data_IF_943450001662
#
_entry.id   IF_943450001662
#
_cell.length_a   1.000
_cell.length_b   1.000
_cell.length_c   1.000
_cell.angle_alpha   90.00
_cell.angle_beta   90.00
_cell.angle_gamma   90.00
#
_symmetry.space_group_name_H-M   'P 1'
#
loop_
_entity.id
_entity.type
_entity.pdbx_description
1 polymer ?
#
# COMPACT_ATOMS: atom_id res chain seq x y z
N UNK A 1 -2.34 27.77 -5.12
CA UNK A 1 -2.62 26.78 -6.09
C UNK A 1 -2.14 25.36 -5.50
N UNK A 2 -3.44 24.56 -4.99
CA UNK A 2 -3.53 23.40 -4.40
C UNK A 2 -3.17 22.55 -5.63
N UNK A 3 -2.15 21.77 -5.32
CA UNK A 3 -1.58 20.79 -6.66
C UNK A 3 -2.47 19.52 -6.34
N UNK A 4 -2.36 18.65 -7.32
CA UNK A 4 -3.59 17.25 -7.14
C UNK A 4 -2.99 16.49 -6.53
N UNK A 5 -4.43 16.57 -5.60
CA UNK A 5 -3.69 15.09 -4.18
C UNK A 5 -4.49 13.62 -4.93
N UNK A 6 -3.88 13.02 -5.41
CA UNK A 6 -4.44 11.77 -6.35
C UNK A 6 -3.85 10.24 -5.57
N UNK A 7 -4.82 9.20 -5.03
CA UNK A 7 -4.34 8.01 -4.99
C UNK A 7 -4.86 7.42 -5.44
N UNK A 8 -3.89 6.36 -6.11
CA UNK A 8 -3.75 5.04 -6.88
C UNK A 8 -3.56 3.58 -6.56
N UNK A 9 -4.34 2.60 -6.61
CA UNK A 9 -4.35 1.73 -6.21
C UNK A 9 -3.54 0.80 -7.59
N UNK A 10 -2.42 0.30 -6.66
CA UNK A 10 -1.06 -0.47 -8.06
C UNK A 10 -1.53 -1.92 -7.95
N UNK A 11 -1.89 -2.39 -6.73
CA UNK A 11 -2.54 -3.59 -6.37
C UNK A 11 -3.50 -3.78 -5.35
N UNK A 12 -4.62 -4.73 -5.51
CA UNK A 12 -5.23 -4.71 -4.25
C UNK A 12 -5.36 -6.03 -3.44
N UNK A 13 -4.15 -7.37 -4.03
CA UNK A 13 -4.33 -8.44 -4.01
C UNK A 13 -3.88 -8.34 -2.55
N UNK A 14 -4.02 -9.91 -2.65
CA UNK A 14 -2.79 -10.75 -1.19
C UNK A 14 -1.64 -11.68 -1.74
N UNK A 15 -0.74 -12.22 -0.76
CA UNK A 15 0.07 -13.33 -0.78
C UNK A 15 0.01 -14.34 -2.21
N UNK A 16 -1.38 -14.80 -2.38
CA UNK A 16 -1.78 -15.40 -3.47
C UNK A 16 -1.53 -14.93 -4.50
N UNK A 17 -1.13 -15.37 -5.66
CA UNK A 17 -1.04 -14.86 -7.00
C UNK A 17 -2.15 -14.63 -7.94
N UNK A 18 -2.12 -13.62 -8.45
CA UNK A 18 -4.05 -12.88 -9.10
C UNK A 18 -3.47 -12.15 -10.61
N UNK A 19 -3.79 -12.36 -11.41
CA UNK A 19 -3.52 -11.25 -12.59
C UNK A 19 -4.69 -10.26 -12.71
N UNK A 20 -5.76 -10.36 -12.05
CA UNK A 20 -6.32 -9.45 -11.58
C UNK A 20 -6.26 -8.53 -10.52
N UNK A 21 -5.84 -9.00 -9.48
CA UNK A 21 -5.20 -8.31 -8.53
C UNK A 21 -3.48 -8.42 -8.30
N UNK A 22 -3.14 -7.53 -8.52
CA UNK A 22 -1.13 -7.48 -8.12
C UNK A 22 -1.07 -7.58 -6.44
N UNK A 23 -0.16 -7.69 -6.03
CA UNK A 23 0.24 -7.89 -4.53
C UNK A 23 0.23 -6.18 -3.98
N UNK A 24 -0.32 -5.62 -3.07
CA UNK A 24 -0.17 -4.89 -2.30
C UNK A 24 1.12 -3.45 -2.87
N UNK A 25 0.33 -2.26 -3.33
CA UNK A 25 1.05 -1.10 -3.32
C UNK A 25 -0.12 0.09 -3.74
N UNK A 26 0.19 1.07 -3.01
CA UNK A 26 -0.55 2.20 -3.49
C UNK A 26 0.29 3.51 -4.36
N UNK A 27 0.33 3.68 -4.95
CA UNK A 27 0.78 5.35 -5.58
C UNK A 27 0.30 6.45 -4.74
N UNK A 28 0.43 7.59 -4.12
CA UNK A 28 0.10 8.91 -3.40
C UNK A 28 1.05 9.95 -4.65
N UNK A 29 0.10 10.71 -5.46
CA UNK A 29 0.66 12.08 -5.66
C UNK A 29 0.36 13.66 -5.51
N UNK A 30 1.22 13.89 -4.81
CA UNK A 30 0.73 15.22 -3.65
C UNK A 30 1.87 16.06 -4.10
N UNK A 31 0.77 17.08 -4.67
CA UNK A 31 1.51 17.91 -5.49
C UNK A 31 2.85 17.46 -6.59
N UNK A 32 3.96 18.09 -5.78
CA UNK A 32 5.45 17.49 -7.03
C UNK A 32 5.88 15.89 -6.27
N UNK A 33 5.23 15.56 -5.02
CA UNK A 33 5.86 14.43 -4.82
C UNK A 33 5.54 13.09 -5.09
N UNK A 34 5.52 12.05 -5.91
CA UNK A 34 5.48 11.05 -5.90
C UNK A 34 5.94 9.78 -4.86
N UNK A 35 4.95 9.03 -4.16
CA UNK A 35 5.37 8.68 -2.74
C UNK A 35 4.59 6.93 -3.40
N UNK A 36 5.22 5.62 -3.13
CA UNK A 36 4.51 4.29 -3.04
C UNK A 36 4.44 4.16 -1.25
N UNK A 37 2.84 3.17 -0.98
CA UNK A 37 3.09 2.56 0.06
C UNK A 37 3.15 1.13 -0.43
N UNK A 38 4.18 0.29 0.34
CA UNK A 38 4.55 -1.12 -0.14
C UNK A 38 5.34 -0.98 -1.71
N UNK A 39 5.24 -2.69 -1.85
CA UNK A 39 5.57 -2.75 -3.19
C UNK A 39 5.35 -4.58 -3.01
N UNK A 40 4.24 -4.66 -3.72
CA UNK A 40 3.78 -6.06 -3.59
C UNK A 40 4.32 -6.21 -5.01
N UNK A 41 4.17 -7.58 -5.19
CA UNK A 41 4.05 -8.03 -6.88
C UNK A 41 3.70 -7.55 -8.07
N UNK A 42 4.39 -7.21 -8.64
CA UNK A 42 3.96 -6.30 -10.04
C UNK A 42 3.83 -5.08 -10.04
N UNK A 43 4.49 -4.29 -8.86
CA UNK A 43 4.29 -2.75 -9.09
C UNK A 43 4.67 -1.86 -9.72
N UNK A 44 5.78 -2.40 -10.83
CA UNK A 44 7.30 -1.91 -11.75
C UNK A 44 6.12 -1.98 -12.91
N UNK A 45 5.51 -3.30 -13.15
CA UNK A 45 4.74 -3.53 -14.07
C UNK A 45 2.86 -2.52 -14.34
N UNK A 46 2.14 -1.93 -12.87
CA UNK A 46 1.59 -1.20 -12.65
C UNK A 46 1.73 0.14 -12.89
N UNK A 47 2.89 0.83 -12.65
CA UNK A 47 3.58 2.22 -12.55
C UNK A 47 3.72 2.13 -14.10
N UNK A 48 4.42 1.32 -15.13
CA UNK A 48 4.69 1.13 -16.44
C UNK A 48 3.19 1.86 -17.12
N UNK A 49 2.37 0.87 -16.86
CA UNK A 49 0.48 0.95 -17.10
C UNK A 49 -0.33 2.18 -17.09
N UNK A 50 0.39 3.07 -15.69
CA UNK A 50 0.17 4.30 -15.82
C UNK A 50 1.08 5.43 -16.65
N UNK A 51 1.99 4.93 -17.50
CA UNK A 51 3.26 5.44 -18.08
C UNK A 51 3.94 6.91 -16.50
N UNK A 52 3.47 6.19 -15.25
CA UNK A 52 4.27 6.66 -14.41
C UNK A 52 6.26 6.30 -14.58
N UNK A 53 6.58 7.10 -14.24
CA UNK A 53 8.58 6.59 -14.49
C UNK A 53 9.03 6.05 -13.20
N UNK A 54 9.66 5.41 -13.29
CA UNK A 54 9.96 4.77 -11.51
C UNK A 54 11.04 5.61 -11.17
N UNK A 55 11.55 6.30 -11.74
CA UNK A 55 12.31 7.07 -11.17
C UNK A 55 12.12 8.54 -10.54
N UNK A 56 10.39 8.58 -10.71
CA UNK A 56 9.99 10.23 -10.49
C UNK A 56 9.46 9.55 -8.89
N UNK A 57 9.62 8.45 -8.26
CA UNK A 57 9.44 7.82 -6.86
C UNK A 57 10.28 8.73 -5.82
N UNK A 58 9.67 9.66 -5.47
CA UNK A 58 10.17 10.61 -4.56
C UNK A 58 10.76 9.65 -3.13
N UNK A 59 9.64 8.44 -2.59
CA UNK A 59 9.92 7.97 -1.31
C UNK A 59 9.11 6.21 -1.45
N UNK A 60 9.54 5.70 -0.98
CA UNK A 60 8.87 3.94 -0.37
C UNK A 60 8.95 4.27 0.68
N UNK A 61 7.43 4.05 1.24
CA UNK A 61 7.12 3.79 2.97
C UNK A 61 7.07 2.01 2.61
N UNK A 62 6.99 1.73 3.93
CA UNK A 62 6.95 0.06 4.12
C UNK A 62 5.91 -0.17 5.17
N UNK A 63 4.90 -0.79 4.88
CA UNK A 63 3.98 -0.40 6.48
C UNK A 63 4.17 -2.09 7.50
N UNK A 64 4.87 -2.78 6.71
CA UNK A 64 5.75 -4.47 7.29
C UNK A 64 6.23 -4.97 6.47
N UNK A 65 6.71 -6.52 6.94
CA UNK A 65 7.79 -6.75 6.17
C UNK A 65 7.31 -8.62 5.82
N UNK A 66 5.79 -8.56 5.34
CA UNK A 66 5.21 -9.58 4.52
C UNK A 66 5.88 -9.27 3.00
N UNK A 67 6.24 -10.74 2.57
CA UNK A 67 6.51 -10.87 1.06
C UNK A 67 5.69 -10.22 -0.27
N UNK A 68 4.55 -10.41 0.40
CA UNK A 68 3.55 -9.73 -0.46
C UNK A 68 3.78 -8.07 -0.25
N UNK A 69 3.85 -7.06 0.25
CA UNK A 69 3.83 -5.91 0.67
C UNK A 69 5.91 -5.72 0.44
N UNK A 70 6.53 -6.53 0.24
CA UNK A 70 7.78 -6.14 -0.33
C UNK A 70 8.67 -6.59 -1.28
N UNK A 71 7.98 -7.73 -2.04
CA UNK A 71 8.65 -8.60 -3.20
C UNK A 71 9.16 -8.31 -4.91
N UNK A 72 8.43 -6.26 -4.71
CA UNK A 72 8.49 -6.31 -5.42
C UNK A 72 9.83 -4.67 -5.46
N UNK A 73 9.94 -4.58 -4.36
CA UNK A 73 11.47 -3.63 -3.62
C UNK A 73 12.47 -3.58 -4.12
N UNK A 74 12.79 -4.64 -4.91
CA UNK A 74 14.44 -4.91 -5.35
C UNK A 74 13.95 -4.43 -7.26
N UNK A 75 12.98 -4.85 -7.76
CA UNK A 75 12.72 -4.38 -8.98
C UNK A 75 12.60 -3.16 -9.23
N UNK A 76 11.53 -2.06 -8.50
CA UNK A 76 11.09 -1.14 -8.37
C UNK A 76 13.06 -0.01 -8.21
N UNK A 77 13.87 -0.54 -6.93
CA UNK A 77 15.05 -0.09 -6.83
C UNK A 77 15.89 0.16 -7.98
N UNK A 78 15.95 -1.28 -8.33
CA UNK A 78 17.14 -1.89 -9.61
C UNK A 78 16.52 -0.91 -11.23
N UNK A 79 15.51 -1.34 -11.09
CA UNK A 79 14.80 -0.41 -12.57
C UNK A 79 14.58 1.34 -13.04
N UNK A 80 14.35 1.60 -11.65
CA UNK A 80 14.84 2.92 -11.21
C UNK A 80 16.15 3.84 -11.42
N UNK A 81 17.10 2.65 -11.41
CA UNK A 81 18.74 3.19 -11.84
C UNK A 81 19.03 2.69 -12.98
N UNK A 82 18.18 2.10 -13.57
CA UNK A 82 18.53 1.75 -15.41
C UNK A 82 18.42 2.99 -16.30
N UNK A 83 19.52 3.03 -17.23
CA UNK A 83 18.80 4.21 -18.34
C UNK A 83 18.33 4.25 -18.91
N UNK A 84 16.76 4.24 -18.90
CA UNK A 84 15.78 4.31 -19.80
C UNK A 84 14.78 5.39 -19.80
N UNK A 85 13.77 5.40 -20.47
CA UNK A 85 12.11 6.35 -20.28
C UNK A 85 11.53 6.03 -19.02
N UNK A 86 11.89 5.38 -18.29
CA UNK A 86 11.14 4.78 -17.05
C UNK A 86 12.27 4.73 -16.06
N UNK A 87 13.57 4.83 -16.28
CA UNK A 87 14.15 4.99 -14.93
C UNK A 87 15.62 6.15 -15.10
N UNK A 88 16.64 6.36 -15.38
CA UNK A 88 17.76 7.16 -15.08
C UNK A 88 17.55 7.84 -13.56
N UNK A 89 17.23 6.95 -12.56
CA UNK A 89 17.40 7.81 -11.16
C UNK A 89 19.00 7.98 -10.70
N UNK A 90 19.43 8.99 -10.27
CA UNK A 90 20.51 9.68 -10.06
C UNK A 90 20.54 9.93 -8.88
N UNK A 91 20.02 9.86 -7.39
CA UNK A 91 19.75 10.09 -6.44
C UNK A 91 19.60 9.24 -5.45
N UNK A 92 20.09 8.82 -4.35
CA UNK A 92 19.41 7.99 -3.72
C UNK A 92 17.93 7.33 -3.50
N UNK A 93 17.64 5.95 -3.82
CA UNK A 93 16.56 5.61 -3.55
C UNK A 93 16.12 5.50 -2.07
N UNK A 94 15.27 6.76 -1.51
CA UNK A 94 14.68 7.35 -0.42
C UNK A 94 13.60 6.13 0.11
N UNK A 95 13.86 5.26 0.94
CA UNK A 95 13.11 4.46 1.94
C UNK A 95 12.59 4.56 3.22
N UNK A 96 11.33 5.07 3.78
CA UNK A 96 11.15 5.06 5.02
C UNK A 96 10.10 3.45 5.32
N UNK A 97 10.77 3.02 6.23
CA UNK A 97 10.08 2.27 7.03
C UNK A 97 10.10 1.56 8.62
N UNK A 98 9.47 0.96 9.16
CA UNK A 98 9.67 0.71 10.49
C UNK A 98 10.65 0.15 10.82
N UNK A 99 11.59 -0.58 11.90
CA UNK A 99 12.44 -0.77 12.37
C UNK A 99 13.03 -2.10 11.73
N UNK A 100 14.01 -2.61 11.25
CA UNK A 100 14.08 -3.46 9.80
C UNK A 100 14.58 -3.28 8.44
N UNK A 101 13.73 -1.93 8.39
CA UNK A 101 13.80 -1.46 7.11
C UNK A 101 15.50 -1.29 6.13
N UNK A 102 16.38 -1.12 7.28
CA UNK A 102 17.94 -0.77 6.66
C UNK A 102 18.68 -2.10 6.58
N UNK A 103 18.15 -3.20 7.45
CA UNK A 103 18.61 -4.43 7.47
C UNK A 103 18.04 -5.37 5.97
N UNK A 104 16.89 -5.33 5.64
CA UNK A 104 16.18 -5.41 4.76
C UNK A 104 17.00 -4.79 3.12
N UNK A 105 16.97 -3.83 2.86
CA UNK A 105 17.73 -3.03 1.97
C UNK A 105 19.12 -3.20 1.70
N UNK A 106 20.42 -3.69 2.89
CA UNK A 106 21.47 -3.50 2.50
C UNK A 106 21.11 -5.03 2.70
N UNK A 107 20.46 -6.50 3.16
CA UNK A 107 20.70 -7.79 2.04
C UNK A 107 20.18 -7.49 0.84
N UNK A 108 19.22 -7.07 0.57
CA UNK A 108 18.75 -6.46 -0.86
C UNK A 108 19.97 -5.92 -1.97
N UNK A 109 20.63 -5.28 -1.54
CA UNK A 109 22.06 -4.67 -2.30
C UNK A 109 23.23 -6.05 -2.02
N UNK A 110 23.43 -6.58 -0.95
CA UNK A 110 24.34 -7.62 -1.42
C UNK A 110 23.31 -8.72 -2.11
N UNK A 111 22.52 -9.29 -2.43
CA UNK A 111 21.91 -10.16 -3.01
C UNK A 111 21.88 -9.90 -4.44
N UNK A 112 22.71 -8.49 -4.51
CA UNK A 112 22.33 -7.82 -5.90
C UNK A 112 23.26 -7.55 -6.43
N UNK A 113 24.62 -7.65 -5.77
CA UNK A 113 25.77 -7.10 -5.63
C UNK A 113 26.38 -7.24 -7.02
N UNK A 114 26.64 -8.49 -7.79
CA UNK A 114 26.75 -8.94 -9.28
C UNK A 114 26.28 -7.93 -10.09
N UNK A 115 24.90 -8.07 -10.33
CA UNK A 115 24.00 -6.97 -11.05
C UNK A 115 24.70 -5.62 -11.03
N UNK A 116 24.72 -5.19 -9.65
CA UNK A 116 25.40 -3.96 -9.39
C UNK A 116 26.72 -3.67 -10.32
N UNK A 117 28.04 -4.17 -9.96
CA UNK A 117 29.19 -4.65 -10.14
C UNK A 117 29.10 -4.60 -12.13
N UNK A 118 28.37 -5.33 -12.52
CA UNK A 118 28.37 -5.52 -13.47
C UNK A 118 27.69 -4.20 -14.28
N UNK A 119 26.40 -3.73 -14.40
CA UNK A 119 25.60 -2.06 -14.63
C UNK A 119 26.85 -1.26 -14.62
N UNK A 120 27.72 -0.77 -13.22
CA UNK A 120 28.91 -0.01 -13.00
C UNK A 120 29.65 -0.37 -14.24
N UNK A 121 30.31 -1.47 -14.68
CA UNK A 121 31.05 -1.64 -15.07
C UNK A 121 30.86 -1.46 -16.55
N UNK A 122 29.73 -2.08 -16.88
CA UNK A 122 29.18 -2.13 -18.63
C UNK A 122 28.62 -0.89 -19.01
N UNK A 123 27.51 -0.54 -18.30
CA UNK A 123 26.85 0.45 -18.56
C UNK A 123 26.75 2.01 -18.11
N UNK A 124 28.19 2.22 -17.09
CA UNK A 124 29.09 3.27 -16.69
C UNK A 124 27.50 3.91 -16.01
N UNK A 125 26.81 3.03 -15.06
CA UNK A 125 25.51 3.81 -14.10
C UNK A 125 26.08 4.53 -12.71
N UNK A 126 25.60 5.55 -12.58
CA UNK A 126 26.43 6.59 -11.88
C UNK A 126 25.88 5.54 -9.81
N UNK A 127 26.66 4.90 -9.03
CA UNK A 127 26.46 4.76 -7.88
C UNK A 127 25.65 5.13 -7.17
N UNK A 128 25.17 6.85 -7.55
CA UNK A 128 24.60 7.41 -6.78
C UNK A 128 23.01 7.07 -6.82
N UNK A 129 22.88 6.69 -8.03
CA UNK A 129 21.67 6.47 -8.33
C UNK A 129 20.85 4.83 -7.79
N UNK A 130 21.76 3.82 -7.78
CA UNK A 130 21.72 2.85 -6.77
C UNK A 130 21.83 2.82 -5.40
N UNK A 131 22.57 3.76 -4.32
CA UNK A 131 22.67 4.06 -3.50
C UNK A 131 21.03 4.25 -2.60
N UNK A 132 21.30 4.12 -1.52
CA UNK A 132 19.61 3.82 -0.62
C UNK A 132 20.08 4.47 0.51
N UNK A 133 18.80 5.81 0.50
CA UNK A 133 18.68 6.34 1.89
C UNK A 133 17.39 5.71 2.60
N UNK A 134 17.86 5.12 3.87
CA UNK A 134 16.61 4.65 4.63
C UNK A 134 16.96 4.61 6.10
N UNK A 135 15.17 5.50 6.13
CA UNK A 135 14.56 5.98 7.49
C UNK A 135 14.21 5.25 8.21
N UNK A 136 14.64 4.70 9.85
CA UNK A 136 13.56 3.96 10.61
C UNK A 136 13.07 4.50 11.54
N UNK A 137 11.84 4.53 11.62
CA UNK A 137 11.29 4.67 13.01
C UNK A 137 10.56 3.61 13.99
N UNK A 138 9.85 3.59 14.97
CA UNK A 138 9.59 2.92 16.02
C UNK A 138 8.43 2.92 16.78
N UNK A 139 8.09 3.83 16.46
CA UNK A 139 6.64 4.85 17.26
C UNK A 139 5.62 5.82 16.87
N UNK A 140 5.08 6.12 16.74
CA UNK A 140 3.84 6.39 15.96
C UNK A 140 3.79 7.99 15.98
N UNK A 141 4.02 9.04 14.83
CA UNK A 141 4.10 10.18 14.86
C UNK A 141 4.72 10.61 13.39
N UNK A 142 5.51 12.01 13.22
CA UNK A 142 5.43 12.53 11.59
C UNK A 142 6.91 12.00 11.01
N UNK A 143 7.12 11.08 10.41
CA UNK A 143 7.98 10.12 9.61
C UNK A 143 8.32 11.13 7.87
N UNK A 144 7.79 11.92 7.63
CA UNK A 144 7.76 12.54 6.32
C UNK A 144 7.44 13.84 6.30
N UNK A 145 8.26 14.54 5.95
CA UNK A 145 7.57 16.43 5.63
C UNK A 145 8.16 17.47 5.08
N UNK A 146 7.74 16.88 3.49
CA UNK A 146 8.43 17.77 2.31
C UNK A 146 7.24 18.65 1.66
N UNK A 147 7.53 19.73 0.63
CA UNK A 147 6.57 20.20 -0.59
C UNK A 147 5.38 20.56 0.40
N UNK A 148 4.83 20.28 1.61
CA UNK A 148 3.88 20.78 2.11
C UNK A 148 2.71 19.56 2.22
N UNK A 149 3.71 18.19 1.83
CA UNK A 149 3.10 16.69 2.04
C UNK A 149 4.03 16.18 3.53
N UNK A 150 3.03 16.37 4.30
CA UNK A 150 2.86 15.32 5.42
C UNK A 150 2.43 13.86 5.77
N UNK A 151 3.94 13.06 5.84
CA UNK A 151 3.17 11.53 6.10
C UNK A 151 3.14 11.12 8.16
N UNK A 152 2.18 11.23 8.15
CA UNK A 152 2.32 10.16 9.83
C UNK A 152 2.00 8.53 9.64
N UNK A 153 3.24 8.18 10.07
CA UNK A 153 2.76 6.25 10.91
C UNK A 153 2.65 6.08 12.41
N UNK A 154 2.11 5.06 12.18
CA UNK A 154 0.94 4.43 13.64
C UNK A 154 0.43 3.15 13.26
N UNK A 155 1.22 2.77 14.46
CA UNK A 155 1.10 1.45 14.90
C UNK A 155 -0.13 0.97 14.72
N UNK A 156 -0.55 -0.11 13.98
CA UNK A 156 -1.35 -1.29 14.27
C UNK A 156 -1.18 -2.32 14.12
N UNK A 157 -2.29 -3.18 14.31
CA UNK A 157 -2.09 -4.85 15.01
C UNK A 157 -2.24 -5.76 13.88
N UNK A 158 -1.20 -6.25 13.67
CA UNK A 158 -1.37 -7.49 12.27
C UNK A 158 -1.22 -9.32 13.36
N UNK A 159 -0.86 -9.12 14.76
CA UNK A 159 -1.03 -10.51 15.23
C UNK A 159 -0.15 -10.13 16.27
N UNK A 160 0.01 -11.29 16.91
CA UNK A 160 1.15 -10.95 17.87
C UNK A 160 2.64 -11.21 17.59
N UNK A 161 2.74 -11.85 16.49
CA UNK A 161 4.64 -12.52 15.58
C UNK A 161 4.67 -11.44 14.61
N UNK A 162 3.54 -10.35 14.11
CA UNK A 162 3.48 -10.10 12.48
C UNK A 162 4.06 -8.34 13.36
N UNK A 163 5.36 -8.21 13.72
CA UNK A 163 5.49 -7.05 14.32
C UNK A 163 7.14 -6.48 13.78
N UNK A 164 7.49 -5.12 13.31
CA UNK A 164 6.18 -4.21 13.28
C UNK A 164 5.42 -3.81 12.38
N UNK A 165 4.45 -3.72 12.79
CA UNK A 165 3.26 -2.82 11.38
C UNK A 165 2.53 -1.59 11.66
N UNK A 166 2.60 -0.71 10.32
CA UNK A 166 1.90 0.47 10.47
C UNK A 166 1.25 0.78 9.57
N UNK A 167 0.63 1.45 9.92
CA UNK A 167 -0.32 2.88 8.71
C UNK A 167 -0.07 3.81 8.28
N UNK A 168 -0.61 4.75 7.71
CA UNK A 168 0.03 5.87 7.16
C UNK A 168 -1.49 7.18 7.30
N UNK A 169 -0.75 8.07 7.63
CA UNK A 169 -1.59 9.20 7.58
C UNK A 169 -1.19 9.98 6.76
N UNK A 170 -1.54 11.02 5.45
CA UNK A 170 -0.63 11.22 4.42
C UNK A 170 -1.80 12.87 4.65
N UNK A 171 -1.27 13.95 4.70
CA UNK A 171 -1.66 15.39 4.50
C UNK A 171 -1.43 16.16 3.75
N UNK A 172 -1.87 16.68 3.29
CA UNK A 172 -1.47 17.96 1.91
C UNK A 172 -2.61 18.95 1.30
N UNK A 173 -2.59 19.75 1.24
CA UNK A 173 -3.28 21.21 0.91
C UNK A 173 -4.79 20.86 1.45
N UNK A 174 -4.74 20.92 2.93
CA UNK A 174 -5.26 20.54 3.91
C UNK A 174 -6.23 19.12 3.81
N UNK A 175 -5.96 18.45 2.83
CA UNK A 175 -6.99 17.07 2.85
C UNK A 175 -6.11 15.79 3.38
N UNK A 176 -6.61 14.67 3.67
CA UNK A 176 -6.16 13.64 4.19
C UNK A 176 -6.46 12.76 3.34
N UNK A 177 -5.60 11.53 2.92
CA UNK A 177 -6.13 10.16 2.82
C UNK A 177 -5.29 9.45 4.52
N UNK A 178 -5.85 8.21 4.37
CA UNK A 178 -5.56 7.61 5.51
C UNK A 178 -5.07 5.79 5.25
N UNK A 179 -4.76 5.07 5.81
CA UNK A 179 -4.19 3.71 4.79
C UNK A 179 -4.18 2.83 6.16
N UNK A 180 -5.05 1.95 6.04
CA UNK A 180 -4.83 0.75 7.30
C UNK A 180 -3.45 0.17 7.32
N UNK A 181 -3.00 -0.29 6.53
CA UNK A 181 -2.10 -1.83 6.68
C UNK A 181 -2.73 -2.53 6.66
N UNK A 182 -1.83 -3.97 7.07
CA UNK A 182 -2.52 -4.97 7.65
C UNK A 182 -2.98 -5.00 8.86
N UNK A 183 -4.30 -5.45 9.07
CA UNK A 183 -4.68 -4.90 10.64
C UNK A 183 -6.06 -5.98 11.11
N UNK A 184 -5.90 -6.02 12.41
CA UNK A 184 -7.09 -6.39 13.54
C UNK A 184 -7.79 -4.87 13.62
N UNK A 185 -8.92 -5.21 14.18
CA UNK A 185 -9.58 -3.93 14.47
C UNK A 185 -9.20 -3.39 15.19
N UNK A 186 -8.50 -1.84 15.39
CA UNK A 186 -7.59 -1.37 15.72
C UNK A 186 -7.84 0.16 15.93
N UNK A 187 -7.98 0.83 17.10
CA UNK A 187 -7.86 1.79 17.54
C UNK A 187 -7.11 3.30 17.03
N UNK A 188 -5.87 2.67 17.06
CA UNK A 188 -5.28 3.68 15.93
C UNK A 188 -5.93 4.15 14.39
N UNK A 189 -6.24 3.28 13.89
CA UNK A 189 -7.14 3.23 12.53
C UNK A 189 -8.01 4.25 12.61
N UNK A 190 -9.03 4.25 13.85
CA UNK A 190 -9.92 5.47 14.10
C UNK A 190 -9.09 6.74 14.75
N UNK A 191 -8.72 6.63 15.62
CA UNK A 191 -7.65 8.05 15.91
C UNK A 191 -7.28 8.60 14.68
N UNK A 192 -6.80 8.14 13.98
CA UNK A 192 -5.79 8.49 13.05
C UNK A 192 -6.87 8.57 11.56
N UNK A 193 -7.74 7.67 11.43
CA UNK A 193 -8.79 7.90 10.36
C UNK A 193 -9.77 9.44 10.83
N UNK A 194 -9.98 9.78 12.09
CA UNK A 194 -10.77 10.89 12.25
C UNK A 194 -10.41 12.03 10.93
N UNK A 195 -11.83 12.72 10.11
CA UNK A 195 -11.63 13.36 9.32
C UNK A 195 -10.98 13.20 7.99
N UNK A 196 -10.68 12.50 7.90
CA UNK A 196 -9.97 11.78 6.25
C UNK A 196 -10.87 11.96 5.42
N UNK A 197 -10.36 12.66 4.09
CA UNK A 197 -11.21 12.58 2.98
C UNK A 197 -11.37 11.00 2.49
N UNK A 198 -10.48 10.08 2.52
CA UNK A 198 -10.02 9.04 1.90
C UNK A 198 -9.35 7.90 2.80
N UNK A 199 -9.96 6.92 3.49
CA UNK A 199 -9.81 5.92 4.16
C UNK A 199 -9.68 4.60 3.47
N UNK A 200 -8.43 4.13 2.67
CA UNK A 200 -8.40 3.07 2.76
C UNK A 200 -7.87 1.89 3.80
N UNK A 201 -8.75 0.81 3.41
CA UNK A 201 -8.44 -0.27 4.57
C UNK A 201 -8.40 -1.56 3.75
N UNK A 202 -7.82 -2.59 4.46
CA UNK A 202 -7.69 -4.35 4.31
C UNK A 202 -9.34 -4.59 4.31
N UNK A 203 -9.14 -5.40 4.00
CA UNK A 203 -10.38 -6.56 4.41
C UNK A 203 -10.13 -8.09 4.16
N UNK A 204 -10.79 -9.10 5.44
CA UNK A 204 -11.09 -10.13 5.02
C UNK A 204 -11.89 -10.76 5.67
N UNK A 205 -12.28 -12.11 4.64
CA UNK A 205 -13.58 -12.50 4.70
C UNK A 205 -13.56 -14.27 4.19
N UNK A 206 -14.21 -14.80 5.02
CA UNK A 206 -14.47 -16.66 4.98
C UNK A 206 -15.79 -16.64 4.95
N UNK A 207 -15.93 -17.91 4.93
CA UNK A 207 -17.27 -18.36 4.48
C UNK A 207 -17.41 -19.16 5.87
N UNK A 208 -18.59 -19.50 6.54
CA UNK A 208 -18.83 -20.05 7.79
C UNK A 208 -18.30 -21.55 7.71
N UNK A 209 -18.17 -22.31 6.45
CA UNK A 209 -18.11 -23.41 6.61
C UNK A 209 -16.16 -23.59 6.51
N UNK A 210 -15.68 -22.58 6.64
CA UNK A 210 -14.01 -22.56 6.74
C UNK A 210 -13.61 -22.83 7.70
N UNK A 211 -14.55 -21.70 8.79
CA UNK A 211 -14.16 -21.05 10.20
C UNK A 211 -13.66 -22.18 11.12
N UNK A 212 -14.20 -23.61 10.61
CA UNK A 212 -13.66 -24.95 12.28
C UNK A 212 -12.33 -25.08 11.47
N UNK A 213 -11.48 -24.78 10.26
CA UNK A 213 -10.40 -25.10 9.92
C UNK A 213 -9.20 -23.79 10.91
N UNK A 214 -8.46 -24.37 11.53
CA UNK A 214 -7.45 -23.92 12.43
C UNK A 214 -6.82 -22.51 11.94
N UNK A 215 -6.11 -23.26 10.43
CA UNK A 215 -5.49 -21.50 9.68
C UNK A 215 -5.97 -20.49 9.10
N UNK A 216 -7.60 -21.25 8.71
CA UNK A 216 -8.62 -19.83 8.36
C UNK A 216 -8.71 -18.78 9.63
N UNK A 217 -8.86 -20.12 10.81
CA UNK A 217 -8.96 -18.51 11.92
C UNK A 217 -7.82 -18.10 12.50
N UNK A 218 -6.56 -18.24 12.59
CA UNK A 218 -5.66 -17.38 12.04
C UNK A 218 -5.50 -16.78 11.14
N UNK A 219 -5.47 -16.60 9.77
CA UNK A 219 -5.71 -15.53 8.40
C UNK A 219 -7.04 -14.27 9.24
N UNK A 220 -8.06 -14.90 9.64
CA UNK A 220 -9.01 -13.84 9.35
C UNK A 220 -8.69 -13.21 11.35
N UNK A 221 -8.03 -13.56 12.08
CA UNK A 221 -7.65 -13.27 13.44
C UNK A 221 -6.07 -12.42 13.17
N UNK A 222 -5.96 -12.31 12.01
CA UNK A 222 -4.65 -11.31 12.15
C UNK A 222 -5.14 -9.99 11.03
N UNK A 223 -6.64 -10.21 10.86
CA UNK A 223 -7.22 -9.26 9.51
C UNK A 223 -8.43 -8.96 9.86
N UNK A 224 -9.06 -7.40 9.98
CA UNK A 224 -10.25 -6.75 9.83
C UNK A 224 -11.17 -7.58 9.17
N UNK A 225 -12.44 -7.88 10.13
CA UNK A 225 -13.72 -8.65 9.14
C UNK A 225 -14.57 -7.25 8.43
N UNK A 226 -15.04 -7.62 7.47
CA UNK A 226 -16.30 -6.69 6.83
C UNK A 226 -17.19 -6.10 7.68
N UNK A 227 -17.94 -6.70 8.70
CA UNK A 227 -18.21 -6.16 9.39
C UNK A 227 -17.75 -4.77 10.67
N UNK A 228 -16.77 -5.48 11.19
CA UNK A 228 -15.78 -4.27 11.71
C UNK A 228 -15.11 -3.60 10.81
N UNK A 229 -14.65 -3.55 9.74
CA UNK A 229 -14.38 -2.15 8.62
C UNK A 229 -15.87 -1.05 9.10
N UNK A 230 -16.70 -1.62 8.90
CA UNK A 230 -18.10 -0.77 8.86
C UNK A 230 -18.28 -0.25 9.70
N UNK A 231 -17.79 -0.77 11.32
CA UNK A 231 -17.69 -0.06 12.54
C UNK A 231 -16.53 1.44 12.81
N UNK A 232 -15.14 0.52 11.91
CA UNK A 232 -14.20 1.45 11.71
C UNK A 232 -14.63 2.90 11.23
N UNK A 233 -15.41 2.24 9.72
CA UNK A 233 -16.27 3.52 8.38
C UNK A 233 -17.19 4.47 9.46
N UNK A 234 -17.78 3.81 10.52
CA UNK A 234 -18.98 4.71 11.12
C UNK A 234 -18.01 5.62 12.16
N UNK A 235 -17.03 5.10 13.26
CA UNK A 235 -16.63 6.28 13.99
C UNK A 235 -15.34 7.42 13.08
N UNK A 236 -14.68 6.64 12.06
CA UNK A 236 -14.00 7.76 11.23
C UNK A 236 -14.73 8.93 10.65
N UNK A 237 -15.78 8.70 9.78
CA UNK A 237 -16.54 9.13 9.09
C UNK A 237 -15.92 9.90 7.93
N UNK A 238 -15.24 8.74 6.85
CA UNK A 238 -14.41 8.80 5.97
C UNK A 238 -15.33 10.04 4.78
N UNK A 239 -15.21 11.06 3.98
CA UNK A 239 -15.81 11.57 2.68
C UNK A 239 -16.24 10.25 1.58
N UNK A 240 -15.06 9.21 1.78
CA UNK A 240 -15.22 7.96 1.29
C UNK A 240 -14.48 7.06 1.80
N UNK A 241 -14.55 5.55 1.93
CA UNK A 241 -14.24 4.29 2.34
C UNK A 241 -13.75 3.67 1.19
N UNK A 242 -12.67 3.19 1.22
CA UNK A 242 -12.40 1.94 0.05
C UNK A 242 -11.56 0.69 0.52
N UNK A 243 -11.67 -0.31 0.36
CA UNK A 243 -11.03 -1.39 0.45
C UNK A 243 -9.66 -1.82 -0.59
N UNK A 244 -8.73 -2.11 -0.04
CA UNK A 244 -7.35 -2.73 -0.64
C UNK A 244 -7.01 -4.06 -0.17
N UNK A 245 -6.26 -4.54 -0.54
CA UNK A 245 -5.85 -6.33 -0.11
C UNK A 245 -6.96 -6.87 0.54
N UNK A 246 -7.87 -7.36 -0.38
CA UNK A 246 -8.84 -7.92 -0.37
C UNK A 246 -9.15 -9.30 -0.24
N UNK A 247 -8.82 -9.82 1.22
CA UNK A 247 -8.93 -11.17 1.00
C UNK A 247 -10.07 -12.02 0.99
N UNK A 248 -10.14 -12.79 -0.08
CA UNK A 248 -11.61 -13.68 0.16
C UNK A 248 -11.18 -14.79 0.36
N UNK A 249 -10.49 -15.65 1.54
CA UNK A 249 -10.46 -17.27 1.32
C UNK A 249 -11.38 -18.12 0.74
N UNK A 250 -11.07 -19.25 1.11
CA UNK A 250 -11.28 -20.31 -0.05
C UNK A 250 -10.96 -21.77 0.05
N UNK A 251 -11.53 -22.88 -0.26
CA UNK A 251 -10.93 -24.26 -0.32
C UNK A 251 -11.38 -24.97 -1.60
N UNK A 252 -10.34 -25.80 -2.05
CA UNK A 252 -11.24 -26.69 -3.29
C UNK A 252 -12.35 -26.97 -2.73
N UNK A 253 -13.33 -26.73 -1.91
CA UNK A 253 -14.31 -27.92 -1.57
C UNK A 253 -15.34 -26.21 -1.45
N UNK A 254 -15.14 -25.10 -0.88
CA UNK A 254 -15.75 -24.27 -0.59
C UNK A 254 -15.13 -22.93 -1.44
N UNK A 255 -16.21 -22.52 -2.26
CA UNK A 255 -15.61 -21.33 -3.28
C UNK A 255 -15.44 -19.70 -2.17
N UNK A 256 -14.56 -18.89 -2.65
CA UNK A 256 -14.82 -17.66 -2.11
C UNK A 256 -15.99 -16.78 -1.31
N UNK A 257 -15.89 -15.67 -0.73
CA UNK A 257 -17.26 -15.19 -0.40
C UNK A 257 -16.61 -14.03 -1.55
N UNK A 258 -18.19 -14.06 -2.20
CA UNK A 258 -18.22 -12.81 -3.29
C UNK A 258 -18.08 -11.34 -2.65
N UNK A 259 -17.47 -10.43 -3.81
CA UNK A 259 -17.80 -8.88 -3.45
C UNK A 259 -18.74 -8.18 -2.52
N UNK A 260 -20.17 -8.93 -3.85
CA UNK A 260 -21.42 -8.74 -2.96
C UNK A 260 -21.42 -8.82 -1.48
N UNK A 261 -21.14 -10.38 -1.20
CA UNK A 261 -21.51 -10.76 0.49
C UNK A 261 -20.70 -9.90 1.71
N UNK A 262 -19.77 -9.95 0.94
CA UNK A 262 -18.39 -8.63 1.43
C UNK A 262 -19.28 -7.41 1.91
N UNK A 263 -19.61 -6.60 0.92
CA UNK A 263 -20.33 -5.13 0.83
C UNK A 263 -21.64 -5.30 1.70
N UNK A 264 -22.31 -6.49 1.73
CA UNK A 264 -23.33 -6.51 2.70
C UNK A 264 -23.15 -6.72 3.86
N UNK A 265 -22.31 -7.52 4.23
CA UNK A 265 -21.54 -7.67 5.67
C UNK A 265 -21.32 -5.92 6.48
N UNK A 266 -20.28 -5.62 5.70
CA UNK A 266 -19.78 -3.89 5.89
C UNK A 266 -21.63 -3.40 6.18
N UNK A 267 -22.47 -3.10 5.21
CA UNK A 267 -23.58 -2.66 5.14
C UNK A 267 -24.61 -2.76 6.59
N UNK A 268 -23.98 -3.53 7.42
CA UNK A 268 -24.79 -3.94 8.50
C UNK A 268 -24.73 -2.65 9.38
N UNK A 269 -22.79 -2.45 9.53
CA UNK A 269 -22.33 -1.11 10.50
C UNK A 269 -22.47 0.16 9.80
N UNK A 270 -21.90 0.38 8.25
CA UNK A 270 -21.61 1.65 7.45
C UNK A 270 -22.60 1.50 5.88
N UNK A 271 -23.16 3.28 6.51
CA UNK A 271 -24.28 3.19 5.11
C UNK A 271 -23.38 4.64 4.68
N UNK A 272 -21.97 5.36 4.84
CA UNK A 272 -21.45 6.18 3.93
C UNK A 272 -21.45 5.12 2.68
N UNK A 273 -20.08 6.42 2.33
CA UNK A 273 -19.64 6.01 0.78
C UNK A 273 -18.34 5.25 0.99
N UNK A 274 -18.67 3.76 0.37
CA UNK A 274 -17.48 2.58 0.22
C UNK A 274 -17.34 2.52 -0.81
N UNK A 275 -16.51 1.86 -1.63
CA UNK A 275 -15.76 1.06 -3.00
C UNK A 275 -14.90 0.25 -2.19
N UNK A 276 -15.18 -0.60 -3.38
CA UNK A 276 -14.27 -1.90 -3.44
C UNK A 276 -12.72 -1.52 -3.83
N UNK A 277 -11.99 -1.24 -3.91
CA UNK A 277 -10.69 -0.90 -4.37
C UNK A 277 -10.12 -1.99 -5.66
N UNK A 278 -9.77 -1.74 -6.87
CA UNK A 278 -9.32 -2.67 -7.95
C UNK A 278 -7.98 -2.05 -8.49
N UNK A 279 -7.10 -3.06 -9.09
CA UNK A 279 -5.77 -2.26 -9.35
C UNK A 279 -6.14 -0.96 -10.56
N UNK A 280 -5.66 0.04 -10.51
CA UNK A 280 -5.41 0.94 -10.95
C UNK A 280 -6.69 2.05 -11.06
N UNK A 281 -7.76 1.59 -9.75
CA UNK A 281 -8.26 2.76 -9.57
C UNK A 281 -7.17 3.95 -8.86
N UNK A 282 -8.18 4.98 -9.34
CA UNK A 282 -7.41 6.14 -8.71
C UNK A 282 -8.80 7.01 -7.72
N UNK A 283 -8.50 7.76 -7.24
CA UNK A 283 -8.52 8.24 -5.74
C UNK A 283 -8.81 10.15 -6.35
N UNK A 284 -9.52 10.85 -6.93
CA UNK A 284 -9.07 12.41 -7.16
C UNK A 284 -9.67 13.08 -5.61
N UNK A 285 -8.78 13.75 -4.68
CA UNK A 285 -9.15 14.38 -3.39
C UNK A 285 -9.62 15.87 -3.49
N UNK A 286 -10.53 16.20 -3.77
CA UNK A 286 -11.16 17.40 -3.75
C UNK A 286 -11.86 17.90 -2.48
N UNK A 287 -12.72 18.82 -2.77
CA UNK A 287 -13.80 18.92 -2.33
C UNK A 287 -14.91 17.58 -1.92
N UNK A 288 -14.80 17.01 -2.99
CA UNK A 288 -15.57 15.66 -2.92
C UNK A 288 -14.15 14.66 -3.35
N UNK A 289 -14.46 13.65 -2.62
CA UNK A 289 -13.90 12.26 -3.62
C UNK A 289 -13.94 11.55 -4.42
N UNK A 290 -13.22 11.92 -6.13
CA UNK A 290 -13.70 11.20 -7.60
C UNK A 290 -13.19 10.23 -7.49
N UNK A 291 -13.84 9.00 -8.12
CA UNK A 291 -13.39 7.64 -8.04
C UNK A 291 -12.85 7.70 -9.65
N UNK A 292 -12.15 6.95 -10.17
CA UNK A 292 -11.53 6.74 -11.73
C UNK A 292 -11.17 5.21 -12.08
N UNK A 293 -11.64 5.08 -12.87
CA UNK A 293 -11.13 3.57 -13.14
C UNK A 293 -10.77 3.48 -14.47
N UNK A 294 -9.29 2.57 -14.71
CA UNK A 294 -8.44 2.32 -15.73
C UNK A 294 -9.43 1.30 -16.68
N UNK A 295 -10.27 2.50 -18.05
CA UNK A 295 -11.33 1.50 -18.83
C UNK A 295 -10.48 0.44 -19.24
N UNK A 296 -10.12 -0.77 -19.01
CA UNK A 296 -9.52 -1.98 -19.94
C UNK A 296 -9.33 -1.72 -21.26
N UNK A 297 -8.62 -1.34 -22.26
CA UNK A 297 -8.71 -0.92 -23.88
C UNK A 297 -8.92 -2.60 -23.81
N UNK A 298 -9.96 -2.98 -24.26
CA UNK A 298 -10.49 -4.48 -24.71
C UNK A 298 -9.57 -4.68 -26.00
#
# INVERSE_FOLDING_TARGET
MSGDFRVTLLGTGVPIPSPERFGPCTLVEAGDQELLIDAGRGATIRLYQLHVPISRIDLQLLTHYHSDHTSCLPDIWLTGWLESHFGTRKTPYKVIGPTGAKRLMENLERAYADDIKIRVADEKLPLSGIATDVTEYDRDGPVYEKNGVKVIAFEVDHGDVIKPCYGYRIEYGGRVAVFSSDTRYNHNVIKYGKGADLLVHEVAMARPELMKEAYIQRIIGHHTTPYDCGRIFTQTKPKLAAFTHVVQLASIAVPPPTLHELVAEVRQTYDGPLEVGEDLMSFEIGDAVTVKRLMSHS
#
